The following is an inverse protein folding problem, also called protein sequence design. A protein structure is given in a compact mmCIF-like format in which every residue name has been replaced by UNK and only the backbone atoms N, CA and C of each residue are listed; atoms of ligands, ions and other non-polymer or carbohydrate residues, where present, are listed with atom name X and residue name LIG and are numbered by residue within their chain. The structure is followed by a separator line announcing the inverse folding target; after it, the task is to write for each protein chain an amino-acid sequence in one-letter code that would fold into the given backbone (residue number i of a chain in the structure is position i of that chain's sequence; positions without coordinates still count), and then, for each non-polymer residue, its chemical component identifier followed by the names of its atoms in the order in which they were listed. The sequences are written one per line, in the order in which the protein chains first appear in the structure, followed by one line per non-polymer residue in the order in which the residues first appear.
data_IF_444160784691
#
_entry.id   IF_444160784691
#
_cell.length_a   1.000
_cell.length_b   1.000
_cell.length_c   1.000
_cell.angle_alpha   90.00
_cell.angle_beta   90.00
_cell.angle_gamma   90.00
#
_symmetry.space_group_name_H-M   'P 1'
#
loop_
_entity.id
_entity.type
_entity.pdbx_description
1 polymer ?
#
# COMPACT_ATOMS: atom_id res chain seq x y z
N UNK A 1 3.26 -17.77 -4.11
CA UNK A 1 3.41 -16.65 -4.21
C UNK A 1 4.35 -15.47 -3.50
N UNK A 2 4.65 -15.18 -4.42
CA UNK A 2 5.27 -13.41 -3.83
C UNK A 2 4.57 -12.24 -3.95
N UNK A 3 4.77 -11.54 -2.40
CA UNK A 3 4.21 -10.85 -1.81
C UNK A 3 5.15 -9.73 -1.81
N UNK A 4 5.19 -8.50 -2.08
CA UNK A 4 5.48 -7.20 -1.61
C UNK A 4 4.93 -6.21 -0.83
N UNK A 5 5.10 -5.19 0.25
CA UNK A 5 4.50 -4.50 1.19
C UNK A 5 5.23 -2.99 1.01
N UNK A 6 4.82 -2.37 0.49
CA UNK A 6 5.57 -0.91 0.12
C UNK A 6 4.29 0.55 0.72
N UNK A 7 4.98 1.62 1.41
CA UNK A 7 4.22 2.31 2.06
C UNK A 7 4.76 3.74 1.71
N UNK A 8 4.23 4.85 2.37
CA UNK A 8 5.06 5.78 2.96
C UNK A 8 3.92 6.37 4.09
N UNK A 9 4.97 6.58 4.87
CA UNK A 9 3.71 7.06 6.46
C UNK A 9 5.04 8.25 7.08
N UNK A 10 4.18 9.71 7.37
CA UNK A 10 4.63 10.38 7.83
C UNK A 10 4.30 10.60 9.40
N UNK A 11 3.07 10.17 9.86
CA UNK A 11 2.68 9.93 10.93
C UNK A 11 3.12 8.44 11.74
N UNK A 12 3.14 7.62 10.84
CA UNK A 12 3.50 6.02 11.60
C UNK A 12 2.16 5.54 11.31
N UNK A 13 0.95 6.26 11.13
CA UNK A 13 -0.21 5.21 10.42
C UNK A 13 -0.47 4.18 9.66
N UNK A 14 -0.06 4.60 8.45
CA UNK A 14 0.08 3.89 7.34
C UNK A 14 1.44 2.94 7.94
N UNK A 15 2.14 3.29 8.23
CA UNK A 15 3.09 2.15 8.65
C UNK A 15 3.09 1.10 9.17
N UNK A 16 2.24 1.40 10.71
CA UNK A 16 1.06 0.40 11.16
C UNK A 16 0.69 -0.96 10.67
N UNK A 17 -0.64 -0.26 9.82
CA UNK A 17 -1.23 -1.03 8.69
C UNK A 17 -0.44 -1.58 8.10
N UNK A 18 0.53 -1.14 7.38
CA UNK A 18 1.73 -2.04 6.49
C UNK A 18 2.49 -3.17 7.61
N UNK A 19 2.81 -2.99 8.37
CA UNK A 19 3.57 -4.05 9.55
C UNK A 19 2.12 -4.98 9.75
N UNK A 20 1.09 -5.02 10.07
CA UNK A 20 0.29 -5.68 10.24
C UNK A 20 0.02 -6.85 8.76
N UNK A 21 -0.11 -6.27 7.83
CA UNK A 21 -0.13 -7.01 6.43
C UNK A 21 1.19 -7.46 6.22
N UNK A 22 2.34 -6.85 6.05
CA UNK A 22 3.49 -7.75 6.03
C UNK A 22 3.46 -8.59 6.57
N UNK A 23 3.36 -8.94 8.32
CA UNK A 23 3.21 -9.91 9.51
C UNK A 23 2.85 -11.18 8.99
N UNK A 24 2.03 -10.46 8.03
CA UNK A 24 0.47 -11.55 7.75
C UNK A 24 1.16 -12.67 6.49
N UNK A 25 1.65 -11.79 5.81
CA UNK A 25 2.87 -12.09 4.26
C UNK A 25 3.77 -12.79 5.11
N UNK A 26 4.86 -12.79 5.98
CA UNK A 26 5.90 -13.06 6.01
C UNK A 26 6.54 -12.23 5.44
N UNK A 27 6.26 -11.35 5.06
CA UNK A 27 7.93 -10.09 4.41
C UNK A 27 7.65 -9.16 5.16
N UNK A 28 8.76 -8.16 4.70
CA UNK A 28 9.07 -6.95 5.25
C UNK A 28 8.36 -5.31 4.53
N UNK A 29 7.35 -4.72 5.76
CA UNK A 29 6.93 -3.55 5.23
C UNK A 29 8.16 -2.79 5.32
N UNK A 30 8.10 -2.44 3.90
CA UNK A 30 9.30 -1.66 3.22
C UNK A 30 8.60 0.26 2.89
N UNK A 31 9.29 1.23 3.15
CA UNK A 31 8.55 2.78 3.09
C UNK A 31 9.58 2.53 1.80
N UNK A 32 8.59 3.50 0.76
CA UNK A 32 8.81 3.68 -0.64
C UNK A 32 10.12 4.72 -0.50
N UNK A 33 10.92 5.43 -0.12
CA UNK A 33 12.03 6.04 0.69
C UNK A 33 13.18 5.55 0.39
N UNK A 34 12.71 4.36 0.96
CA UNK A 34 14.02 3.54 1.42
C UNK A 34 14.83 2.98 0.24
N UNK A 35 16.12 2.56 0.31
CA UNK A 35 17.28 1.80 -0.62
C UNK A 35 16.53 0.79 -1.02
N UNK A 36 15.96 0.16 -0.50
CA UNK A 36 15.52 -1.27 -0.87
C UNK A 36 14.04 -1.46 -1.10
N UNK A 37 13.34 -0.39 -1.84
CA UNK A 37 12.02 -0.34 -2.14
C UNK A 37 11.47 -0.59 -3.51
N UNK A 38 12.70 -0.58 -3.80
CA UNK A 38 12.87 -1.28 -5.74
C UNK A 38 12.31 -2.61 -5.69
N UNK A 39 11.49 -3.14 -6.62
CA UNK A 39 11.25 -4.72 -6.86
C UNK A 39 12.36 -5.24 -7.56
N UNK A 40 13.37 -6.03 -7.30
CA UNK A 40 14.21 -6.71 -8.22
C UNK A 40 13.61 -7.85 -8.80
N UNK A 41 12.71 -8.30 -8.35
CA UNK A 41 11.98 -9.75 -9.46
C UNK A 41 10.42 -9.22 -9.09
N UNK A 42 10.00 -10.16 -10.53
CA UNK A 42 8.42 -9.71 -10.18
C UNK A 42 7.87 -10.59 -9.21
N UNK A 43 6.39 -9.49 -8.76
CA UNK A 43 5.97 -9.78 -7.47
C UNK A 43 4.38 -10.25 -8.11
N UNK A 44 3.68 -11.22 -7.15
CA UNK A 44 2.37 -11.84 -7.63
C UNK A 44 1.38 -10.39 -7.53
N UNK A 45 1.88 -10.26 -5.63
CA UNK A 45 0.36 -9.32 -5.06
C UNK A 45 1.47 -8.26 -4.54
N UNK A 46 1.24 -7.15 -4.61
CA UNK A 46 1.80 -5.63 -4.13
C UNK A 46 0.84 -5.13 -3.32
N UNK A 47 0.67 -5.40 -1.96
CA UNK A 47 0.20 -4.16 -0.87
C UNK A 47 0.83 -2.87 -1.00
N UNK A 48 0.21 -2.18 -0.99
CA UNK A 48 0.50 -0.54 -1.41
C UNK A 48 0.06 0.54 -0.46
N UNK A 49 0.63 1.67 -0.14
CA UNK A 49 -0.48 1.98 0.92
C UNK A 49 0.13 3.54 1.24
N UNK A 50 -0.74 4.49 1.11
CA UNK A 50 -0.26 6.15 1.32
C UNK A 50 -1.66 6.28 2.23
N UNK A 51 -1.05 7.83 3.23
CA UNK A 51 -2.05 8.52 3.52
C UNK A 51 -2.39 9.82 2.62
N UNK A 52 -3.30 10.60 3.14
CA UNK A 52 -3.75 11.13 2.41
C UNK A 52 -3.66 12.67 2.72
N UNK A 53 -2.93 13.71 2.12
CA UNK A 53 -2.36 15.23 3.06
C UNK A 53 -3.35 15.68 2.05
N UNK A 54 -3.70 17.28 2.35
CA UNK A 54 -4.22 18.67 1.90
C UNK A 54 -3.70 18.61 0.29
N UNK A 55 -2.87 18.52 -0.07
CA UNK A 55 -2.56 18.20 -1.59
C UNK A 55 -2.26 16.90 -2.04
N UNK A 56 -3.32 15.96 -1.56
CA UNK A 56 -3.10 14.35 -2.07
C UNK A 56 -2.23 13.64 -1.24
N UNK A 57 -1.71 12.81 -2.08
CA UNK A 57 -0.58 11.34 -1.46
C UNK A 57 0.81 12.36 -1.49
N UNK A 58 1.40 12.26 -0.57
CA UNK A 58 2.79 12.25 -0.50
C UNK A 58 3.94 11.91 -1.86
N UNK A 59 4.33 13.18 -2.30
CA UNK A 59 5.20 12.62 -3.54
C UNK A 59 6.49 11.54 -3.74
N UNK A 60 6.83 11.28 -2.22
CA UNK A 60 7.40 10.06 -2.70
C UNK A 60 7.00 8.86 -3.07
N UNK A 61 5.83 8.70 -2.65
CA UNK A 61 4.62 7.59 -2.84
C UNK A 61 4.36 7.79 -4.50
N UNK A 62 4.23 9.29 -4.90
CA UNK A 62 3.90 9.19 -6.45
C UNK A 62 5.29 8.69 -7.38
N UNK A 63 6.21 8.86 -6.67
CA UNK A 63 7.82 8.99 -7.54
C UNK A 63 7.71 7.52 -7.64
N UNK A 64 7.63 7.10 -6.40
CA UNK A 64 7.63 5.54 -6.94
C UNK A 64 6.70 4.48 -7.65
N UNK A 65 5.75 5.22 -7.24
CA UNK A 65 4.18 4.48 -8.09
C UNK A 65 4.86 4.63 -9.80
N UNK A 66 5.43 5.97 -10.28
CA UNK A 66 6.04 6.05 -11.49
C UNK A 66 7.38 4.72 -12.00
N UNK A 67 7.44 4.34 -10.84
CA UNK A 67 8.51 3.19 -10.93
C UNK A 67 8.07 1.77 -11.57
N UNK A 68 6.69 1.64 -11.14
CA UNK A 68 6.23 0.07 -11.63
C UNK A 68 5.35 0.04 -12.59
N UNK A 69 5.36 -0.97 -12.78
CA UNK A 69 4.70 -1.30 -14.32
C UNK A 69 3.91 -2.83 -14.45
N UNK A 70 3.20 -3.39 -15.16
CA UNK A 70 2.42 -4.32 -15.11
C UNK A 70 3.34 -5.93 -15.32
N UNK A 71 4.76 -5.40 -15.94
CA UNK A 71 5.73 -6.28 -15.80
C UNK A 71 6.27 -6.55 -14.98
N UNK A 72 6.31 -5.78 -13.54
CA UNK A 72 6.52 -5.87 -12.39
C UNK A 72 5.48 -6.83 -10.98
N UNK A 73 4.93 -6.50 -10.97
CA UNK A 73 3.30 -6.54 -10.28
C UNK A 73 2.25 -7.11 -11.24
N UNK A 74 1.74 -8.63 -11.10
CA UNK A 74 1.16 -8.86 -10.71
C UNK A 74 -0.08 -8.79 -10.67
N UNK A 75 -0.69 -7.74 -9.40
CA UNK A 75 -1.91 -7.13 -9.14
C UNK A 75 -1.15 -6.52 -7.96
N UNK A 76 -2.52 -5.44 -7.53
CA UNK A 76 -2.01 -4.55 -6.28
C UNK A 76 -3.12 -4.42 -5.38
N UNK A 77 -3.03 -4.31 -4.06
CA UNK A 77 -4.30 -4.40 -3.29
C UNK A 77 -3.87 -2.75 -2.23
N UNK A 78 -4.62 -1.71 -2.64
CA UNK A 78 -4.53 -0.70 -2.11
C UNK A 78 -5.03 -0.83 -0.29
N UNK A 79 -3.94 -0.26 0.31
CA UNK A 79 -4.63 0.74 1.90
C UNK A 79 -4.03 1.57 2.05
N UNK A 80 -4.37 2.62 2.74
CA UNK A 80 -4.74 3.93 3.19
C UNK A 80 -5.08 4.12 4.55
N UNK A 81 -4.82 5.29 5.28
CA UNK A 81 -4.89 5.99 6.43
C UNK A 81 -5.36 7.35 6.28
N UNK A 82 -6.21 8.20 7.06
CA UNK A 82 -5.97 9.93 6.72
C UNK A 82 -7.18 9.58 7.89
N UNK A 83 -7.68 11.49 7.71
CA UNK A 83 -8.07 11.83 8.93
C UNK A 83 -9.86 11.21 8.67
N UNK A 84 -10.19 11.70 7.79
CA UNK A 84 -11.94 11.51 7.33
C UNK A 84 -11.73 11.19 5.86
N UNK A 85 -11.03 11.19 4.62
CA UNK A 85 -11.03 10.85 3.65
C UNK A 85 -10.53 10.07 2.67
N UNK A 86 -10.84 9.31 2.06
CA UNK A 86 -10.59 7.89 1.61
C UNK A 86 -9.97 7.85 0.28
N UNK A 87 -9.82 9.50 -0.37
CA UNK A 87 -9.49 10.16 -1.41
C UNK A 87 -8.34 9.15 -1.75
N UNK A 88 -7.42 9.51 -1.14
CA UNK A 88 -5.72 8.60 -1.48
C UNK A 88 -6.07 7.11 -1.80
N UNK A 89 -6.83 6.37 -1.74
CA UNK A 89 -7.30 4.93 -2.52
C UNK A 89 -7.55 5.25 -3.72
N UNK A 90 -8.22 6.70 -4.19
CA UNK A 90 -8.31 6.81 -5.59
C UNK A 90 -7.06 7.05 -6.26
N UNK A 91 -6.21 7.82 -5.95
CA UNK A 91 -5.51 8.47 -6.18
C UNK A 91 -4.56 7.44 -6.44
N UNK A 92 -3.83 6.67 -5.68
CA UNK A 92 -3.16 5.38 -5.69
C UNK A 92 -3.18 4.48 -6.54
N UNK A 93 -4.60 4.25 -6.72
CA UNK A 93 -5.33 3.20 -7.68
C UNK A 93 -5.42 3.75 -9.25
N UNK A 94 -5.64 4.83 -9.60
CA UNK A 94 -5.34 5.24 -10.59
C UNK A 94 -3.87 5.64 -11.54
N UNK A 95 -3.13 6.28 -10.10
CA UNK A 95 -1.49 6.07 -10.71
C UNK A 95 -1.17 4.19 -11.14
N UNK A 96 -1.64 3.26 -10.51
CA UNK A 96 -1.41 2.09 -10.48
C UNK A 96 -2.11 1.54 -12.08
N UNK A 97 -2.94 1.78 -12.12
CA UNK A 97 -3.76 1.42 -13.61
C UNK A 97 -3.40 2.00 -14.89
N UNK A 98 -2.68 3.66 -14.56
CA UNK A 98 -1.86 4.08 -15.65
C UNK A 98 -1.11 3.28 -16.17
N UNK A 99 -0.29 2.99 -15.24
CA UNK A 99 1.23 1.88 -15.35
C UNK A 99 0.79 0.29 -16.00
N UNK A 100 -0.41 -0.04 -16.38
CA UNK A 100 -1.03 -1.26 -17.00
C UNK A 100 -1.36 -2.44 -15.37
N UNK A 101 -1.02 -1.78 -14.59
CA UNK A 101 -1.33 -2.65 -13.59
C UNK A 101 -2.84 -3.30 -13.03
N UNK A 102 -3.30 -4.61 -12.71
CA UNK A 102 -4.36 -4.87 -12.05
C UNK A 102 -4.46 -4.77 -10.40
N UNK A 103 -5.54 -3.97 -10.41
CA UNK A 103 -5.69 -3.37 -9.00
C UNK A 103 -6.94 -4.08 -8.62
N UNK A 104 -6.90 -4.69 -7.31
CA UNK A 104 -8.17 -5.18 -6.67
C UNK A 104 -9.00 -3.71 -6.68
N UNK A 105 -10.47 -4.50 -6.74
CA UNK A 105 -11.35 -3.27 -6.07
C UNK A 105 -11.59 -3.28 -4.57
N UNK A 106 -11.46 -4.04 -3.94
CA UNK A 106 -11.42 -3.91 -2.66
C UNK A 106 -10.38 -3.53 -2.08
N UNK A 107 -10.50 -2.68 -0.71
CA UNK A 107 -9.17 -1.91 -0.18
C UNK A 107 -9.64 -1.76 0.93
N UNK A 108 -8.17 -1.55 1.58
CA UNK A 108 -8.51 -1.52 3.27
C UNK A 108 -8.02 0.49 4.03
N UNK A 109 -9.24 0.34 4.28
CA UNK A 109 -9.26 1.82 4.93
C UNK A 109 -8.77 1.99 6.79
N UNK A 110 -8.63 2.53 6.92
CA UNK A 110 -8.59 3.10 8.33
C UNK A 110 -8.23 4.53 8.89
N UNK A 111 -9.38 5.04 9.48
CA UNK A 111 -9.20 6.81 10.19
C UNK A 111 -8.13 6.99 10.94
N UNK A 112 -7.12 7.87 10.81
CA UNK A 112 -6.10 7.65 11.46
C UNK A 112 -6.29 7.64 12.89
N UNK A 113 -7.17 7.71 13.89
CA UNK A 113 -7.56 7.25 15.20
C UNK A 113 -7.92 6.07 15.64
N UNK A 114 -8.49 5.19 14.26
CA UNK A 114 -8.49 3.47 14.81
C UNK A 114 -7.36 2.63 14.39
N UNK A 115 -6.65 3.09 13.99
CA UNK A 115 -5.12 2.82 13.32
C UNK A 115 -4.78 1.85 14.74
N UNK A 116 -4.87 2.09 15.61
CA UNK A 116 -4.16 1.60 16.83
C UNK A 116 -4.56 -0.03 17.56
N UNK A 117 -6.26 -0.20 16.81
CA UNK A 117 -6.82 -1.08 17.11
C UNK A 117 -7.30 -2.12 16.02
N UNK A 118 -6.70 -1.91 14.87
CA UNK A 118 -7.21 -2.55 13.68
C UNK A 118 -6.04 -3.60 13.09
N UNK A 119 -5.56 -3.95 13.83
CA UNK A 119 -5.06 -5.17 13.62
C UNK A 119 -5.45 -6.28 12.93
N UNK A 120 -6.43 -6.52 14.24
CA UNK A 120 -7.23 -8.10 13.59
C UNK A 120 -7.95 -7.72 11.92
N UNK A 121 -8.40 -6.54 11.83
CA UNK A 121 -8.79 -6.13 10.61
C UNK A 121 -8.18 -6.23 9.24
N UNK A 122 -7.02 -6.02 9.70
CA UNK A 122 -6.01 -5.80 8.43
C UNK A 122 -5.43 -7.43 8.13
N UNK A 123 -5.42 -8.24 9.08
CA UNK A 123 -4.74 -9.21 9.04
C UNK A 123 -5.45 -10.38 8.49
N UNK A 124 -6.97 -10.15 8.47
CA UNK A 124 -7.93 -10.85 8.00
C UNK A 124 -7.56 -10.40 6.47
N UNK A 125 -8.05 -9.41 6.16
CA UNK A 125 -8.20 -8.40 5.19
C UNK A 125 -6.60 -8.41 3.90
N UNK A 126 -5.75 -8.68 4.48
CA UNK A 126 -4.33 -9.25 3.96
C UNK A 126 -4.42 -10.70 3.25
N UNK A 127 -5.34 -11.77 4.35
CA UNK A 127 -5.17 -13.15 4.02
C UNK A 127 -5.88 -13.88 2.78
N UNK A 128 -6.96 -12.69 2.32
CA UNK A 128 -7.47 -12.34 1.10
C UNK A 128 -6.24 -13.07 -0.02
N UNK A 129 -5.63 -12.18 0.23
CA UNK A 129 -4.45 -12.20 -1.17
C UNK A 129 -3.01 -12.78 -0.65
N UNK A 130 -3.29 -13.47 -0.14
CA UNK A 130 -1.84 -14.24 0.24
C UNK A 130 -2.43 -15.83 -0.27
#
# INVERSE_FOLDING_TARGET
MSTAVRYYSRSGNTKKVAEYIAETAGVDAVSVDSNNAELSDKVDVLFIGGALYAYGIDENLKQYLKTLSGDKVGKAVVFSTSWLSKHALDLIKDALTNKGIKVESDTLYFKSKAVDGCRDEAVKFAKKYI
#
